data_IF_863905871900
#
_entry.id   IF_863905871900
#
_cell.length_a   1.000
_cell.length_b   1.000
_cell.length_c   1.000
_cell.angle_alpha   90.00
_cell.angle_beta   90.00
_cell.angle_gamma   90.00
#
_symmetry.space_group_name_H-M   'P 1'
#
loop_
_entity.id
_entity.type
_entity.pdbx_description
1 polymer ?
#
# COMPACT_ATOMS: atom_id res chain seq x y z
N UNK A 1 -6.17 0.70 10.95
CA UNK A 1 -5.61 0.84 9.91
C UNK A 1 -4.91 1.63 9.34
N UNK A 2 -4.03 1.25 9.15
CA UNK A 2 -2.96 3.00 8.55
C UNK A 2 -2.06 2.36 7.46
N UNK A 3 -1.55 3.35 6.86
CA UNK A 3 -0.60 3.14 5.81
C UNK A 3 0.43 3.96 5.89
N UNK A 4 1.72 3.44 5.62
CA UNK A 4 3.03 3.88 5.96
C UNK A 4 3.74 4.11 4.41
N UNK A 5 4.29 5.36 4.48
CA UNK A 5 5.09 5.65 3.43
C UNK A 5 7.15 5.40 3.97
N UNK A 6 7.64 4.99 3.03
CA UNK A 6 8.92 5.09 3.56
C UNK A 6 9.93 4.99 2.64
N UNK A 7 11.23 5.54 2.66
CA UNK A 7 12.48 5.42 1.89
C UNK A 7 13.15 3.93 1.89
N UNK A 8 13.26 3.29 0.91
CA UNK A 8 14.18 2.23 1.16
C UNK A 8 15.57 2.15 -0.41
N UNK A 9 16.35 2.49 0.14
CA UNK A 9 17.47 2.16 -1.05
C UNK A 9 17.21 2.74 -2.24
N UNK A 10 17.16 4.09 -2.11
CA UNK A 10 16.67 4.89 -2.73
C UNK A 10 15.47 5.04 -3.61
N UNK A 11 14.60 4.53 -2.78
CA UNK A 11 13.21 3.93 -3.87
C UNK A 11 12.30 3.99 -2.66
N UNK A 12 10.61 4.14 -2.91
CA UNK A 12 9.62 4.40 -1.73
C UNK A 12 8.71 3.52 -2.02
N UNK A 13 8.39 3.02 -0.51
CA UNK A 13 7.54 1.71 -0.63
C UNK A 13 6.22 2.37 0.50
N UNK A 14 5.23 1.34 0.35
CA UNK A 14 4.28 1.52 0.97
C UNK A 14 3.60 0.24 1.62
N UNK A 15 3.49 0.21 2.82
CA UNK A 15 2.64 -1.23 3.66
C UNK A 15 1.31 -0.50 4.34
N UNK A 16 0.35 -1.25 4.42
CA UNK A 16 -1.30 -1.18 4.99
C UNK A 16 -0.43 -1.99 5.99
N UNK A 17 -0.69 -1.28 7.20
CA UNK A 17 -1.00 -1.60 8.90
C UNK A 17 -2.50 -1.82 9.73
N UNK A 18 -1.91 -2.60 9.84
CA UNK A 18 -3.49 -3.56 10.47
C UNK A 18 -3.38 -2.98 12.35
N UNK A 19 -4.50 -3.76 13.32
CA UNK A 19 -4.31 -3.78 14.45
C UNK A 19 -2.87 -3.92 14.70
N UNK A 20 -2.52 -3.71 16.37
CA UNK A 20 -1.19 -4.40 16.66
C UNK A 20 -0.29 -4.39 15.38
N UNK A 21 -0.21 -3.17 14.51
CA UNK A 21 0.68 -2.96 13.54
C UNK A 21 1.54 -4.25 13.25
N UNK A 22 0.20 -5.27 12.54
CA UNK A 22 1.04 -5.90 12.04
C UNK A 22 0.47 -5.73 10.16
N UNK A 23 1.50 -6.00 8.95
CA UNK A 23 1.26 -5.82 7.99
C UNK A 23 0.45 -6.97 7.08
N UNK A 24 -0.72 -5.81 6.63
CA UNK A 24 -1.73 -6.50 6.44
C UNK A 24 -1.16 -6.60 4.50
N UNK A 25 -0.72 -5.82 3.78
CA UNK A 25 -0.47 -5.46 2.76
C UNK A 25 0.85 -4.66 2.54
N UNK A 26 1.36 -4.91 1.58
CA UNK A 26 2.55 -4.05 0.93
C UNK A 26 2.81 -3.71 -0.32
N UNK A 27 3.52 -2.72 -1.15
CA UNK A 27 3.04 -2.63 -2.65
C UNK A 27 4.86 -2.77 -2.51
N UNK A 28 4.59 -2.31 -4.21
CA UNK A 28 6.20 -2.72 -4.63
C UNK A 28 7.31 -1.55 -4.65
N UNK A 29 8.29 -1.14 -5.29
CA UNK A 29 9.09 0.08 -5.20
C UNK A 29 9.20 0.96 -6.09
N UNK A 30 8.72 2.04 -5.76
CA UNK A 30 8.41 3.24 -6.83
C UNK A 30 10.00 4.20 -6.50
N UNK A 31 10.20 4.55 -7.85
CA UNK A 31 11.39 5.81 -8.10
C UNK A 31 11.03 6.77 -7.26
N UNK A 32 9.88 7.67 -7.47
CA UNK A 32 9.27 8.70 -7.19
C UNK A 32 7.88 8.16 -6.24
N UNK A 33 8.08 9.35 -5.06
CA UNK A 33 7.07 9.48 -4.15
C UNK A 33 5.77 9.64 -4.35
N UNK A 34 5.53 10.59 -5.28
CA UNK A 34 4.34 10.80 -6.31
C UNK A 34 3.78 9.40 -6.78
N UNK A 35 4.35 8.44 -7.53
CA UNK A 35 3.87 7.02 -7.66
C UNK A 35 3.64 6.01 -6.62
N UNK A 36 4.53 6.18 -5.71
CA UNK A 36 3.48 5.65 -4.15
C UNK A 36 2.44 6.06 -3.64
N UNK A 37 2.40 7.14 -3.42
CA UNK A 37 1.29 7.99 -3.08
C UNK A 37 -0.26 7.67 -4.30
N UNK A 38 0.31 7.61 -5.32
CA UNK A 38 -0.57 6.96 -6.30
C UNK A 38 -0.93 5.43 -6.20
N UNK A 39 -0.26 4.86 -5.69
CA UNK A 39 -0.77 3.19 -5.34
C UNK A 39 -1.62 3.51 -3.69
N UNK A 40 -1.15 3.99 -3.19
CA UNK A 40 -1.46 4.32 -1.98
C UNK A 40 -3.11 4.30 -2.35
N UNK A 41 -3.52 5.34 -3.59
CA UNK A 41 -4.88 5.92 -3.68
C UNK A 41 -5.50 5.04 -4.23
N UNK A 42 -5.01 4.16 -5.14
CA UNK A 42 -5.62 3.02 -5.47
C UNK A 42 -5.92 1.77 -4.82
N UNK A 43 -5.61 1.75 -3.32
CA UNK A 43 -5.57 0.78 -3.09
C UNK A 43 -6.61 0.86 -1.72
N UNK A 44 -6.78 2.29 -1.60
CA UNK A 44 -7.83 3.15 -0.70
C UNK A 44 -8.79 3.30 -1.04
N UNK A 45 -8.83 2.85 -2.74
CA UNK A 45 -10.42 2.98 -3.40
C UNK A 45 -11.29 1.59 -3.26
N UNK A 46 -10.56 0.74 -2.86
CA UNK A 46 -11.33 -0.99 -2.45
C UNK A 46 -11.76 -0.38 -1.32
N UNK A 47 -12.97 -1.60 -1.27
CA UNK A 47 -14.47 -1.68 -0.32
C UNK A 47 -14.36 -2.94 0.22
N UNK A 48 -15.71 -2.96 0.26
CA UNK A 48 -16.19 -4.11 0.65
C UNK A 48 -17.21 -4.91 -0.31
N UNK A 49 -17.75 -3.86 -1.28
CA UNK A 49 -17.64 -4.57 -2.59
C UNK A 49 -17.01 -4.66 -4.07
N UNK A 50 -15.62 -4.44 -3.30
CA UNK A 50 -14.49 -4.56 -4.34
C UNK A 50 -14.39 -5.92 -4.52
N UNK A 51 -14.34 -6.95 -5.56
CA UNK A 51 -14.97 -8.39 -6.27
C UNK A 51 -13.28 -8.75 -5.74
N UNK A 52 -13.53 -10.24 -5.35
CA UNK A 52 -12.50 -11.33 -4.95
C UNK A 52 -12.91 -12.40 -6.06
N UNK A 53 -11.89 -12.88 -6.73
CA UNK A 53 -11.74 -13.54 -7.88
C UNK A 53 -10.76 -14.91 -7.47
N UNK A 54 -11.08 -16.18 -7.50
CA UNK A 54 -10.06 -17.33 -6.86
C UNK A 54 -9.63 -17.95 -8.15
N UNK A 55 -8.53 -17.88 -8.28
CA UNK A 55 -7.72 -18.30 -9.67
C UNK A 55 -7.12 -19.74 -9.12
#
# INVERSE_FOLDING_TARGET
>A
MYFEKYPQAGQWRWRLKGANHEIVASGESYIYERDCDHAIDLVKGTNSNTPVYRR
#
